data_IF_689908244153
#
_entry.id   IF_689908244153
#
_cell.length_a   1.000
_cell.length_b   1.000
_cell.length_c   1.000
_cell.angle_alpha   90.00
_cell.angle_beta   90.00
_cell.angle_gamma   90.00
#
_symmetry.space_group_name_H-M   'P 1'
#
loop_
_entity.id
_entity.type
_entity.pdbx_description
1 polymer ?
#
# COMPACT_ATOMS: atom_id res chain seq x y z
N UNK A 1 -19.43 0.56 73.87
CA UNK A 1 -19.41 2.44 72.98
C UNK A 1 -19.88 2.29 71.21
N UNK A 2 -20.77 2.62 71.06
CA UNK A 2 -21.66 1.96 69.76
C UNK A 2 -21.18 3.88 69.14
N UNK A 3 -20.27 3.74 67.91
CA UNK A 3 -20.14 4.66 67.47
C UNK A 3 -21.50 4.84 66.15
N UNK A 4 -22.39 5.81 66.22
CA UNK A 4 -23.39 5.75 65.35
C UNK A 4 -22.56 6.84 64.35
N UNK A 5 -22.24 6.03 62.90
CA UNK A 5 -21.87 6.79 61.92
C UNK A 5 -22.98 7.86 61.53
N UNK A 6 -22.18 9.14 61.24
CA UNK A 6 -23.36 10.30 61.12
C UNK A 6 -23.15 10.30 59.60
N UNK A 7 -24.13 10.00 58.70
CA UNK A 7 -24.57 10.15 57.26
C UNK A 7 -23.95 11.50 56.78
N UNK A 8 -24.64 12.44 57.62
CA UNK A 8 -24.59 13.87 57.03
C UNK A 8 -23.16 14.63 56.73
N UNK A 9 -22.02 13.61 58.11
CA UNK A 9 -20.81 14.47 57.94
C UNK A 9 -20.33 13.68 56.64
N UNK A 10 -20.70 12.38 56.81
CA UNK A 10 -19.91 11.83 55.60
C UNK A 10 -20.08 12.32 54.36
N UNK A 11 -21.53 12.69 53.46
CA UNK A 11 -21.96 13.24 52.79
C UNK A 11 -21.51 14.95 52.54
N UNK A 12 -20.91 15.50 53.95
CA UNK A 12 -20.06 16.82 53.96
C UNK A 12 -18.59 16.52 53.59
N UNK A 13 -18.13 15.65 53.61
CA UNK A 13 -16.91 15.02 53.37
C UNK A 13 -16.48 14.58 51.78
N UNK A 14 -17.71 14.21 50.99
CA UNK A 14 -17.81 13.82 49.74
C UNK A 14 -18.09 15.18 48.90
N UNK A 15 -17.32 15.70 48.89
CA UNK A 15 -17.32 17.02 48.60
C UNK A 15 -16.51 16.96 46.79
N UNK A 16 -16.52 16.02 46.32
CA UNK A 16 -16.15 15.02 45.14
C UNK A 16 -16.77 15.94 43.59
N UNK A 17 -18.04 16.75 44.25
CA UNK A 17 -19.21 16.49 43.28
C UNK A 17 -19.46 18.48 43.06
N UNK A 18 -18.28 19.16 43.92
CA UNK A 18 -18.44 20.56 43.84
C UNK A 18 -17.76 21.22 41.97
N UNK A 19 -18.82 20.92 41.38
CA UNK A 19 -18.67 21.82 39.87
C UNK A 19 -17.63 23.06 39.80
N UNK A 20 -17.64 24.09 40.87
CA UNK A 20 -15.95 25.11 40.06
C UNK A 20 -15.28 24.64 40.04
N UNK A 21 -14.78 23.06 41.11
CA UNK A 21 -13.33 22.52 40.98
C UNK A 21 -13.18 21.64 39.64
N UNK A 22 -14.83 21.30 39.26
CA UNK A 22 -14.41 20.44 38.00
C UNK A 22 -14.34 21.24 36.48
N UNK A 23 -15.43 22.58 36.55
CA UNK A 23 -15.30 22.86 35.89
C UNK A 23 -14.02 23.81 35.25
N UNK A 24 -12.68 23.81 36.15
CA UNK A 24 -11.47 24.91 35.92
C UNK A 24 -10.83 23.74 35.83
N UNK A 25 -11.20 22.32 35.60
CA UNK A 25 -10.14 21.05 35.42
C UNK A 25 -10.54 20.94 34.15
N UNK A 26 -11.94 20.93 33.51
CA UNK A 26 -12.44 20.72 32.31
C UNK A 26 -12.01 21.44 31.27
N UNK A 27 -11.97 23.02 31.51
CA UNK A 27 -11.59 24.13 30.79
C UNK A 27 -10.04 24.07 30.20
N UNK A 28 -9.36 23.37 31.38
CA UNK A 28 -7.84 23.43 31.12
C UNK A 28 -7.39 22.20 30.58
N UNK A 29 -8.25 21.07 30.37
CA UNK A 29 -8.42 20.27 29.44
C UNK A 29 -8.43 20.42 28.29
N UNK A 30 -9.25 20.65 27.93
CA UNK A 30 -10.16 21.58 27.15
C UNK A 30 -9.05 22.33 26.61
N UNK A 31 -8.20 23.16 26.79
CA UNK A 31 -7.07 23.84 26.36
C UNK A 31 -6.07 23.11 25.98
N UNK A 32 -5.52 22.25 26.46
CA UNK A 32 -4.46 21.22 26.51
C UNK A 32 -4.66 20.29 24.91
N UNK A 33 -5.98 20.07 25.03
CA UNK A 33 -6.84 19.02 23.39
C UNK A 33 -6.46 20.11 22.37
N UNK A 34 -7.08 21.07 22.10
CA UNK A 34 -6.74 22.26 20.94
C UNK A 34 -5.44 22.25 21.14
N UNK A 35 -4.67 22.57 22.19
CA UNK A 35 -2.56 22.79 21.62
C UNK A 35 -2.60 21.67 20.76
N UNK A 36 -2.85 20.32 21.31
CA UNK A 36 -2.24 19.15 20.91
C UNK A 36 -3.00 18.72 19.37
N UNK A 37 -4.21 19.14 19.34
CA UNK A 37 -4.37 19.22 17.77
C UNK A 37 -4.17 20.34 17.13
N UNK A 38 -3.72 21.19 17.13
CA UNK A 38 -2.93 22.26 16.52
C UNK A 38 -1.11 21.53 15.96
N UNK A 39 -0.62 21.20 16.76
CA UNK A 39 0.95 20.95 16.71
C UNK A 39 0.51 19.59 16.36
N UNK A 40 -0.52 18.31 16.10
CA UNK A 40 -0.80 17.51 15.25
C UNK A 40 -1.04 18.00 13.46
N UNK A 41 -1.82 18.67 13.71
CA UNK A 41 -2.49 19.50 12.33
C UNK A 41 -1.14 20.34 11.53
N UNK A 42 0.11 21.06 12.21
CA UNK A 42 1.16 20.97 11.59
C UNK A 42 2.10 20.21 11.17
N UNK A 43 2.36 19.35 12.14
CA UNK A 43 3.50 18.00 11.66
C UNK A 43 2.68 17.71 10.91
N UNK A 44 1.36 16.94 10.49
CA UNK A 44 1.03 16.12 9.75
C UNK A 44 0.47 16.81 8.12
N UNK A 45 0.39 18.35 7.92
CA UNK A 45 0.48 19.69 7.13
C UNK A 45 1.73 19.61 6.33
N UNK A 46 2.26 19.27 7.45
CA UNK A 46 4.62 19.44 7.00
C UNK A 46 4.54 18.64 6.52
N UNK A 47 4.37 17.11 6.88
CA UNK A 47 4.83 15.47 6.66
C UNK A 47 4.08 15.74 4.94
N UNK A 48 2.55 16.28 5.08
CA UNK A 48 1.92 16.16 3.89
C UNK A 48 2.49 16.92 2.78
N UNK A 49 3.21 17.97 3.10
CA UNK A 49 4.06 19.18 2.54
C UNK A 49 4.88 19.01 1.60
N UNK A 50 5.91 18.14 2.78
CA UNK A 50 7.11 17.58 2.44
C UNK A 50 7.09 16.19 1.31
N UNK A 51 6.38 15.61 1.19
CA UNK A 51 5.66 14.50 0.82
C UNK A 51 5.27 14.07 -0.46
N UNK A 52 4.49 15.63 -0.66
CA UNK A 52 3.97 15.84 -2.29
C UNK A 52 5.31 16.70 -3.10
N UNK A 53 6.33 17.76 -2.43
CA UNK A 53 7.62 18.33 -2.92
C UNK A 53 8.19 17.08 -3.38
N UNK A 54 8.42 15.82 -3.20
CA UNK A 54 9.24 15.10 -3.57
C UNK A 54 9.12 13.73 -4.09
N UNK A 55 7.79 14.17 -4.52
CA UNK A 55 6.67 13.19 -5.47
C UNK A 55 7.09 13.46 -6.95
N UNK A 56 7.52 12.52 -7.75
CA UNK A 56 8.11 13.10 -8.90
C UNK A 56 7.00 12.67 -9.51
N UNK A 57 6.12 13.62 -10.28
CA UNK A 57 5.04 13.52 -10.87
C UNK A 57 4.55 12.51 -11.62
N UNK A 58 3.99 11.67 -11.57
CA UNK A 58 3.05 10.18 -11.90
C UNK A 58 1.83 10.48 -13.02
N UNK A 59 2.23 10.62 -14.18
CA UNK A 59 0.87 10.77 -15.37
C UNK A 59 0.38 9.71 -15.49
N UNK A 60 -0.64 8.89 -15.63
CA UNK A 60 -1.34 7.92 -15.80
C UNK A 60 -1.58 8.45 -17.43
N UNK A 61 -1.25 8.04 -18.27
CA UNK A 61 -1.57 8.56 -19.77
C UNK A 61 -2.19 7.05 -20.20
N UNK A 62 -3.56 7.47 -19.84
CA UNK A 62 -4.47 6.19 -20.08
C UNK A 62 -4.54 5.97 -21.97
N UNK A 63 -3.82 5.68 -22.00
CA UNK A 63 -3.42 6.06 -24.01
C UNK A 63 -3.86 7.40 -24.65
N UNK A 64 -4.07 8.19 -23.53
CA UNK A 64 -3.91 9.48 -24.34
C UNK A 64 -2.41 9.91 -24.85
N UNK A 65 -2.42 11.12 -25.76
CA UNK A 65 -1.33 11.64 -26.03
C UNK A 65 -0.82 13.02 -25.29
N UNK A 66 0.14 13.53 -24.39
CA UNK A 66 0.17 14.67 -23.61
C UNK A 66 1.72 14.89 -24.19
N UNK A 67 1.25 16.56 -24.51
CA UNK A 67 2.27 17.84 -24.46
C UNK A 67 2.77 18.36 -23.30
N UNK A 68 4.44 18.20 -22.26
CA UNK A 68 4.37 18.63 -21.28
C UNK A 68 5.29 19.49 -21.94
N UNK A 69 4.89 20.70 -21.75
CA UNK A 69 5.78 21.94 -21.72
C UNK A 69 7.23 21.71 -20.70
N UNK A 70 8.40 21.88 -21.92
CA UNK A 70 9.88 21.97 -20.97
C UNK A 70 10.15 23.44 -22.13
N UNK A 71 9.97 24.63 -21.05
CA UNK A 71 10.46 25.85 -21.41
C UNK A 71 10.07 26.24 -22.69
N UNK A 72 11.13 26.23 -23.71
CA UNK A 72 10.84 26.25 -25.36
C UNK A 72 10.12 25.16 -26.47
N UNK A 73 10.50 24.01 -25.74
CA UNK A 73 10.13 22.43 -26.47
C UNK A 73 9.10 21.91 -25.54
N UNK A 74 8.01 21.01 -26.44
CA UNK A 74 7.40 20.29 -25.78
C UNK A 74 7.69 18.68 -26.33
N UNK A 75 7.57 18.35 -24.61
CA UNK A 75 7.64 16.57 -24.51
C UNK A 75 6.17 15.82 -25.33
N UNK A 76 5.94 15.48 -26.41
CA UNK A 76 5.05 15.04 -27.38
C UNK A 76 5.16 13.25 -26.66
N UNK A 77 4.22 12.71 -25.63
CA UNK A 77 4.37 11.49 -25.48
C UNK A 77 3.27 10.82 -26.14
N UNK A 78 3.54 9.68 -27.32
CA UNK A 78 2.70 9.64 -28.03
C UNK A 78 1.64 8.20 -27.26
N UNK A 79 0.52 7.51 -28.31
CA UNK A 79 -0.33 6.60 -27.12
C UNK A 79 0.59 5.20 -27.27
N UNK A 80 1.93 5.07 -28.26
CA UNK A 80 2.88 3.91 -28.12
C UNK A 80 3.73 4.26 -27.18
N UNK A 81 4.19 4.89 -26.55
CA UNK A 81 4.57 5.06 -25.18
C UNK A 81 6.42 6.06 -25.49
N UNK A 82 5.70 6.21 -27.18
CA UNK A 82 7.54 6.98 -27.70
C UNK A 82 7.07 8.37 -26.87
N UNK A 83 8.35 9.05 -26.49
CA UNK A 83 8.48 10.45 -25.97
C UNK A 83 9.52 10.94 -27.34
N UNK A 84 8.99 11.90 -27.71
CA UNK A 84 9.44 13.31 -28.37
C UNK A 84 9.75 14.22 -27.96
N UNK A 85 10.72 14.66 -28.27
CA UNK A 85 10.78 16.34 -27.78
C UNK A 85 10.89 17.21 -29.45
N UNK A 86 9.51 17.75 -29.15
CA UNK A 86 9.34 18.96 -30.11
C UNK A 86 9.41 20.20 -30.08
N UNK A 87 9.71 21.02 -31.19
CA UNK A 87 10.00 22.38 -31.13
C UNK A 87 8.59 23.38 -30.59
N UNK A 88 8.48 24.37 -30.67
CA UNK A 88 7.83 25.91 -30.19
C UNK A 88 6.79 25.19 -30.95
N UNK A 89 6.66 24.90 -32.63
CA UNK A 89 5.68 24.69 -33.36
C UNK A 89 5.19 23.72 -33.45
N UNK A 90 5.08 23.00 -32.36
CA UNK A 90 4.59 21.15 -32.22
C UNK A 90 4.86 20.58 -33.58
N UNK A 91 5.55 20.34 -34.34
CA UNK A 91 5.70 19.82 -35.43
C UNK A 91 7.03 19.59 -35.86
N UNK A 92 7.76 20.29 -35.12
CA UNK A 92 10.07 20.04 -35.64
C UNK A 92 9.91 18.86 -35.16
N UNK A 93 9.87 17.82 -35.18
CA UNK A 93 10.58 16.31 -33.61
C UNK A 93 11.85 16.66 -33.43
N UNK A 94 12.52 17.28 -33.10
CA UNK A 94 14.07 17.75 -32.59
C UNK A 94 14.77 16.18 -31.93
N UNK A 95 14.17 15.21 -31.58
CA UNK A 95 14.83 14.39 -30.90
C UNK A 95 13.28 13.27 -30.05
N UNK A 96 13.47 12.05 -31.04
CA UNK A 96 12.67 10.89 -30.57
C UNK A 96 13.53 10.04 -29.40
N UNK A 97 13.13 10.18 -28.21
CA UNK A 97 13.34 9.34 -26.95
C UNK A 97 12.73 7.74 -27.16
N UNK A 98 13.31 7.05 -27.62
CA UNK A 98 12.60 5.69 -27.45
C UNK A 98 12.99 5.02 -25.95
N UNK A 99 11.98 4.47 -25.85
CA UNK A 99 11.56 3.68 -24.30
C UNK A 99 12.80 2.67 -24.21
N UNK A 100 13.53 1.88 -25.22
CA UNK A 100 14.55 1.22 -25.71
C UNK A 100 16.07 1.77 -25.22
N UNK A 101 15.93 3.33 -25.25
CA UNK A 101 17.11 4.21 -24.76
C UNK A 101 17.21 4.45 -23.82
N UNK A 102 16.22 4.65 -22.47
CA UNK A 102 16.29 4.91 -21.37
C UNK A 102 16.22 3.33 -20.70
N UNK A 103 17.72 3.52 -20.16
CA UNK A 103 18.20 2.02 -19.50
C UNK A 103 17.36 1.90 -18.28
N UNK A 104 16.92 2.71 -17.12
CA UNK A 104 15.75 2.37 -16.21
C UNK A 104 14.59 2.07 -16.77
N UNK A 105 13.56 2.26 -17.84
CA UNK A 105 12.31 1.83 -18.48
C UNK A 105 12.56 0.73 -19.16
N UNK A 106 14.00 0.42 -19.67
CA UNK A 106 14.06 -1.16 -20.30
C UNK A 106 14.07 -2.01 -18.98
N UNK A 107 14.81 -2.10 -18.10
CA UNK A 107 14.64 -2.81 -17.00
C UNK A 107 13.40 -2.80 -16.00
N UNK A 108 12.33 -2.32 -16.33
CA UNK A 108 11.62 -2.13 -15.40
C UNK A 108 10.27 -2.55 -16.04
N UNK A 109 10.24 -2.49 -17.39
CA UNK A 109 9.29 -3.55 -18.28
C UNK A 109 10.34 -5.14 -18.41
N UNK A 110 11.38 -4.98 -18.16
CA UNK A 110 11.57 -6.80 -18.86
C UNK A 110 10.84 -7.39 -18.63
N UNK A 111 10.23 -8.30 -19.76
CA UNK A 111 9.18 -9.79 -19.32
C UNK A 111 9.49 -10.30 -18.50
N UNK A 112 10.95 -10.97 -18.24
CA UNK A 112 11.31 -11.63 -17.73
C UNK A 112 12.13 -11.15 -16.37
N UNK A 113 12.47 -11.57 -15.20
CA UNK A 113 13.43 -11.36 -13.84
C UNK A 113 13.36 -12.00 -12.82
N UNK A 114 14.00 -12.17 -12.03
CA UNK A 114 14.13 -12.84 -10.60
C UNK A 114 13.82 -11.22 -10.02
N UNK A 115 12.82 -11.35 -8.77
CA UNK A 115 12.24 -10.68 -8.16
C UNK A 115 11.47 -11.46 -7.02
N UNK A 116 12.69 -11.05 -6.16
CA UNK A 116 12.17 -11.78 -4.95
C UNK A 116 11.43 -10.97 -3.94
N UNK A 117 10.21 -11.32 -3.66
CA UNK A 117 9.22 -10.67 -2.56
C UNK A 117 7.85 -12.02 -2.25
N UNK A 118 8.10 -10.94 -0.73
CA UNK A 118 6.99 -11.72 0.51
C UNK A 118 5.91 -11.04 -0.46
N UNK A 119 4.77 -12.11 -0.12
CA UNK A 119 3.38 -12.59 -0.60
C UNK A 119 2.88 -12.82 0.55
N UNK A 120 1.68 -12.18 0.99
CA UNK A 120 0.40 -13.47 1.61
C UNK A 120 -0.64 -14.20 0.69
N UNK A 121 -0.93 -15.02 1.09
CA UNK A 121 -1.64 -16.28 0.51
C UNK A 121 -3.18 -16.56 1.23
N UNK A 122 -4.32 -16.26 0.30
CA UNK A 122 -5.32 -17.28 0.45
C UNK A 122 -5.41 -18.12 0.00
N UNK A 123 -5.97 -19.13 0.51
CA UNK A 123 -5.76 -20.43 -0.90
C UNK A 123 -7.02 -21.79 -0.14
N UNK A 124 -7.71 -22.55 -1.10
CA UNK A 124 -8.48 -23.53 -0.43
C UNK A 124 -7.68 -24.71 -1.24
N UNK A 125 -7.53 -25.73 -0.83
CA UNK A 125 -7.51 -27.20 -1.33
C UNK A 125 -8.73 -28.12 -1.20
N UNK A 126 -8.60 -28.64 0.32
CA UNK A 126 -9.81 -29.32 0.68
C UNK A 126 -10.64 -28.45 1.89
N UNK A 127 -9.97 -27.19 2.39
CA UNK A 127 -9.95 -26.62 3.31
C UNK A 127 -9.54 -24.98 3.10
N UNK A 128 -10.29 -24.10 3.51
CA UNK A 128 -9.42 -22.49 3.62
C UNK A 128 -8.19 -22.68 4.23
N UNK A 129 -7.15 -22.11 3.65
CA UNK A 129 -5.49 -22.24 4.03
C UNK A 129 -5.01 -20.39 4.23
N UNK A 130 -4.44 -20.36 4.99
CA UNK A 130 -3.62 -19.58 5.36
C UNK A 130 -1.94 -19.13 5.35
N UNK A 131 -1.66 -18.44 4.12
CA UNK A 131 0.06 -18.52 4.41
C UNK A 131 0.81 -17.36 4.01
N UNK A 132 2.20 -17.66 4.11
CA UNK A 132 3.15 -16.38 3.44
C UNK A 132 4.03 -17.27 2.65
N UNK A 133 4.89 -16.51 1.67
CA UNK A 133 5.54 -17.22 0.86
C UNK A 133 6.60 -16.19 0.09
N UNK A 134 7.25 -16.30 -0.83
CA UNK A 134 8.04 -15.96 -1.86
C UNK A 134 7.54 -15.93 -3.04
N UNK A 135 7.27 -14.93 -4.06
CA UNK A 135 7.86 -14.64 -5.21
C UNK A 135 9.04 -14.79 -5.70
N UNK A 136 9.52 -15.45 -6.74
CA UNK A 136 10.88 -15.84 -7.09
C UNK A 136 11.33 -14.89 -8.27
N UNK A 137 10.35 -15.44 -9.07
CA UNK A 137 10.57 -15.58 -10.71
C UNK A 137 9.55 -14.56 -11.74
N UNK A 138 9.37 -13.64 -12.55
CA UNK A 138 8.86 -13.01 -13.13
C UNK A 138 8.58 -13.55 -14.21
N UNK A 139 7.77 -14.00 -15.44
CA UNK A 139 7.80 -13.89 -16.56
C UNK A 139 6.17 -13.87 -16.90
N UNK A 140 6.12 -12.54 -17.78
CA UNK A 140 5.08 -11.46 -17.89
C UNK A 140 4.36 -11.44 -17.25
N UNK A 141 3.25 -12.16 -17.19
CA UNK A 141 2.15 -12.18 -16.24
C UNK A 141 1.67 -13.34 -15.50
N UNK A 142 2.67 -14.06 -15.77
CA UNK A 142 3.22 -15.35 -14.66
C UNK A 142 3.75 -15.03 -13.85
N UNK A 143 3.48 -15.68 -12.37
CA UNK A 143 5.30 -15.85 -11.72
C UNK A 143 4.87 -17.43 -10.81
N UNK A 144 6.60 -17.27 -10.75
CA UNK A 144 6.64 -17.99 -10.17
C UNK A 144 6.84 -18.31 -8.27
N UNK A 145 6.11 -18.87 -7.69
CA UNK A 145 5.50 -18.49 -6.27
C UNK A 145 6.24 -19.81 -5.77
N UNK A 146 7.62 -19.88 -4.49
CA UNK A 146 7.80 -20.94 -4.08
C UNK A 146 9.18 -20.62 -2.92
N UNK A 147 9.00 -20.58 -1.81
CA UNK A 147 7.70 -22.01 -1.11
C UNK A 147 7.23 -20.98 -0.67
N UNK A 148 5.64 -21.63 -0.66
CA UNK A 148 4.59 -21.19 -0.58
C UNK A 148 4.17 -21.72 1.09
N UNK A 149 3.90 -21.53 2.75
CA UNK A 149 3.87 -21.63 3.72
C UNK A 149 2.56 -21.51 4.16
N UNK A 150 1.57 -22.33 3.89
CA UNK A 150 0.21 -22.58 5.14
C UNK A 150 0.32 -22.90 6.09
N UNK A 151 -0.82 -22.73 6.91
CA UNK A 151 -0.88 -23.61 8.01
C UNK A 151 -0.92 -24.85 7.84
N UNK A 152 -1.33 -25.25 6.76
CA UNK A 152 -1.46 -27.07 6.61
C UNK A 152 0.00 -27.25 5.63
N UNK A 153 0.16 -27.12 5.21
CA UNK A 153 1.63 -27.56 4.52
C UNK A 153 2.14 -26.48 3.68
N UNK A 154 3.77 -27.12 2.68
CA UNK A 154 4.44 -26.58 1.67
C UNK A 154 3.81 -26.53 0.32
N UNK A 155 3.79 -25.69 -0.45
CA UNK A 155 3.59 -25.89 -1.66
C UNK A 155 4.58 -24.89 -2.66
N UNK A 156 4.79 -24.77 -3.88
CA UNK A 156 5.43 -24.68 -4.91
C UNK A 156 4.30 -24.58 -5.75
N UNK A 157 4.20 -23.20 -6.56
CA UNK A 157 3.02 -22.71 -7.59
C UNK A 157 3.32 -21.79 -8.38
N UNK A 158 2.53 -21.70 -9.42
CA UNK A 158 2.34 -20.72 -10.59
C UNK A 158 1.69 -19.71 -10.34
N UNK A 159 1.40 -18.50 -10.35
CA UNK A 159 0.59 -18.03 -10.50
C UNK A 159 0.03 -16.45 -11.53
N UNK A 160 -0.67 -15.96 -11.96
CA UNK A 160 -1.44 -15.42 -13.35
C UNK A 160 -1.45 -13.67 -12.52
N UNK A 161 -1.40 -12.52 -12.85
CA UNK A 161 -1.86 -11.66 -12.69
C UNK A 161 -3.01 -10.93 -13.30
N UNK A 162 -3.93 -10.88 -12.36
CA UNK A 162 -5.86 -10.53 -12.22
C UNK A 162 -5.51 -9.31 -12.70
N UNK A 163 -5.72 -8.46 -13.82
CA UNK A 163 -5.92 -7.26 -14.03
C UNK A 163 -7.67 -6.74 -14.21
N UNK A 164 -8.47 -6.68 -12.94
CA UNK A 164 -9.71 -6.29 -12.57
C UNK A 164 -9.39 -4.39 -12.59
N UNK A 165 -10.64 -4.03 -12.94
CA UNK A 165 -10.62 -2.14 -12.83
C UNK A 165 -10.40 -1.81 -11.76
N UNK A 166 -10.60 -2.39 -10.41
CA UNK A 166 -10.75 -1.98 -9.20
C UNK A 166 -9.91 -3.04 -8.61
N UNK A 167 -9.16 -4.12 -8.69
CA UNK A 167 -8.22 -4.92 -7.63
C UNK A 167 -6.46 -4.27 -8.74
N UNK A 168 -6.20 -4.19 -7.84
CA UNK A 168 -4.47 -3.80 -7.99
C UNK A 168 -3.72 -4.79 -7.72
N UNK A 169 -2.33 -5.03 -7.87
CA UNK A 169 -1.73 -5.94 -6.99
C UNK A 169 -2.13 -7.53 -6.79
N UNK A 170 -3.43 -7.92 -7.69
CA UNK A 170 -3.85 -9.17 -7.11
C UNK A 170 -3.51 -10.70 -8.43
N UNK A 171 -2.79 -11.69 -7.55
CA UNK A 171 -3.20 -12.76 -8.11
C UNK A 171 -3.90 -14.28 -7.97
N UNK A 172 -3.99 -15.16 -9.25
CA UNK A 172 -4.47 -16.45 -8.78
C UNK A 172 -3.48 -17.44 -9.22
N UNK A 173 -3.18 -18.28 -8.08
CA UNK A 173 -2.11 -19.20 -8.54
C UNK A 173 -2.85 -20.47 -8.05
N UNK A 174 -1.99 -21.56 -8.76
CA UNK A 174 -2.43 -22.85 -8.75
C UNK A 174 -0.74 -23.23 -7.90
N UNK A 175 -0.57 -24.40 -6.81
CA UNK A 175 -0.06 -24.87 -6.20
C UNK A 175 0.30 -26.05 -5.92
N UNK A 176 1.23 -27.01 -6.10
CA UNK A 176 1.07 -28.55 -5.88
C UNK A 176 2.41 -28.36 -4.56
N UNK A 177 2.27 -29.41 -3.12
CA UNK A 177 3.00 -29.43 -2.43
C UNK A 177 2.48 -30.54 -1.81
N UNK A 178 3.22 -30.75 -0.35
CA UNK A 178 2.86 -31.75 0.49
C UNK A 178 2.56 -30.93 1.78
N UNK A 179 1.44 -31.43 2.29
CA UNK A 179 0.44 -31.52 3.91
C UNK A 179 1.46 -31.85 4.95
N UNK A 180 1.73 -30.84 6.33
CA UNK A 180 1.91 -31.29 7.67
C UNK A 180 2.10 -32.32 8.11
N UNK A 181 0.78 -32.59 8.07
CA UNK A 181 0.05 -33.56 9.31
C UNK A 181 0.18 -34.97 8.14
N UNK A 182 -0.20 -35.27 7.28
CA UNK A 182 -0.67 -36.50 6.43
C UNK A 182 0.40 -36.57 4.80
N UNK A 183 0.98 -35.87 5.08
CA UNK A 183 2.56 -35.89 4.25
C UNK A 183 1.76 -36.10 2.75
N UNK A 184 0.62 -35.65 2.48
CA UNK A 184 -0.24 -36.13 1.33
C UNK A 184 0.29 -35.44 0.24
N UNK A 185 0.22 -35.93 -0.79
CA UNK A 185 0.10 -34.40 -2.25
C UNK A 185 -1.04 -33.97 -2.34
N UNK A 186 -0.94 -32.14 -2.15
CA UNK A 186 -1.88 -31.65 -2.26
C UNK A 186 -2.05 -30.14 -3.76
N UNK A 187 -2.93 -30.35 -4.12
CA UNK A 187 -3.47 -29.03 -4.64
C UNK A 187 -3.87 -28.11 -3.71
N UNK A 188 -3.27 -26.84 -3.98
CA UNK A 188 -3.71 -25.75 -3.41
C UNK A 188 -4.09 -24.62 -4.74
N UNK A 189 -5.19 -24.33 -4.74
CA UNK A 189 -5.54 -23.03 -5.89
C UNK A 189 -6.04 -21.58 -4.52
N UNK A 190 -5.12 -20.59 -5.07
CA UNK A 190 -4.58 -19.67 -3.77
C UNK A 190 -4.67 -18.16 -4.91
N UNK A 191 -5.19 -17.23 -3.78
CA UNK A 191 -5.36 -15.77 -4.45
C UNK A 191 -4.22 -15.40 -3.28
N UNK A 192 -3.32 -14.62 -4.07
CA UNK A 192 -2.17 -14.00 -3.24
C UNK A 192 -2.58 -12.35 -3.48
N UNK A 193 -1.76 -11.39 -2.65
CA UNK A 193 -1.64 -9.77 -2.22
C UNK A 193 -0.04 -9.64 -2.47
N UNK A 194 0.03 -8.78 -2.90
CA UNK A 194 1.47 -8.33 -3.20
C UNK A 194 1.41 -7.48 -2.05
N UNK A 195 2.21 -7.06 -0.97
CA UNK A 195 2.71 -6.09 -0.19
C UNK A 195 3.59 -5.34 -0.64
#
# INVERSE_FOLDING_TARGET
>A
MNAKFNKKEFIKGLNLFRGDLWGKTFVLMIRHWIIYSVILLIVFGWGKYVGLKERIPTFDLKGKETYIKLNNHYLHIKKDGTAEVVDSDKKTVLKTIKVKDIPVLREKLKPYGAEIKIIGLLGYSKKEEIGIGLQILKWFNWRLDFPLLTNKGIYGGVSYRIQLKRIQNSFLGLGYGIGYKEQDKRIIFYYKWKF
#
